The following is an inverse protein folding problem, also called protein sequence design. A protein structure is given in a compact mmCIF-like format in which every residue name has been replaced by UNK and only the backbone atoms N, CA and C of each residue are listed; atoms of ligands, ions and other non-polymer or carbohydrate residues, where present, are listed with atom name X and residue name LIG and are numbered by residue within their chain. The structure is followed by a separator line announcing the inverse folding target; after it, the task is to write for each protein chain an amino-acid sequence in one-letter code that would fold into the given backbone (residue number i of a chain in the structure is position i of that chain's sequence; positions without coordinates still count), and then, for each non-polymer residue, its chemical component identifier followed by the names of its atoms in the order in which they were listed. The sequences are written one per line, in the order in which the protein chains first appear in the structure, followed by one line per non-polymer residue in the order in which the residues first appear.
data_IF_829166525847
#
_entry.id   IF_829166525847
#
_cell.length_a   1.000
_cell.length_b   1.000
_cell.length_c   1.000
_cell.angle_alpha   90.00
_cell.angle_beta   90.00
_cell.angle_gamma   90.00
#
_symmetry.space_group_name_H-M   'P 1'
#
loop_
_entity.id
_entity.type
_entity.pdbx_description
1 polymer ?
2 branched ?
3 non-polymer ?
4 non-polymer ?
5 water ?
#
# COMPACT_ATOMS: atom_id res chain seq x y z
N UNK A 1 23.11 1.94 10.78
CA UNK A 1 23.33 1.58 12.21
C UNK A 1 22.05 1.80 13.02
N UNK A 2 21.59 0.75 13.68
CA UNK A 2 20.38 0.79 14.48
C UNK A 2 20.72 0.78 15.97
N UNK A 3 20.40 1.86 16.67
CA UNK A 3 20.66 1.97 18.10
C UNK A 3 19.77 1.00 18.88
N UNK A 4 20.15 0.73 20.12
CA UNK A 4 19.40 -0.17 20.99
C UNK A 4 18.02 0.33 21.37
N UNK A 5 17.07 -0.61 21.43
CA UNK A 5 15.71 -0.28 21.85
C UNK A 5 15.80 -0.12 23.36
N UNK A 6 14.88 0.65 23.95
CA UNK A 6 14.92 0.82 25.41
C UNK A 6 14.17 -0.33 26.05
N UNK A 7 14.23 -0.42 27.37
CA UNK A 7 13.50 -1.45 28.09
C UNK A 7 12.03 -1.27 27.73
N UNK A 8 11.35 -2.38 27.48
CA UNK A 8 9.94 -2.34 27.15
C UNK A 8 9.20 -3.49 27.82
N UNK A 9 8.02 -3.22 28.35
CA UNK A 9 7.23 -4.24 29.02
C UNK A 9 5.99 -4.57 28.18
N UNK A 10 5.94 -5.79 27.68
CA UNK A 10 4.82 -6.25 26.87
C UNK A 10 4.66 -7.75 27.01
N UNK A 11 3.49 -8.29 26.62
CA UNK A 11 3.21 -9.73 26.71
C UNK A 11 4.26 -10.55 25.96
N UNK A 12 4.72 -11.63 26.59
CA UNK A 12 5.70 -12.50 25.98
C UNK A 12 5.11 -13.24 24.79
N UNK A 13 5.82 -13.25 23.65
CA UNK A 13 5.27 -13.97 22.49
C UNK A 13 5.29 -15.46 22.83
N UNK A 14 4.26 -16.19 22.42
CA UNK A 14 4.19 -17.62 22.71
C UNK A 14 4.49 -18.49 21.51
N UNK A 15 5.66 -19.14 21.56
CA UNK A 15 6.12 -20.01 20.48
C UNK A 15 5.14 -21.10 20.08
N UNK A 16 4.46 -21.68 21.07
CA UNK A 16 3.50 -22.75 20.80
C UNK A 16 2.05 -22.30 20.68
N UNK A 17 1.86 -21.01 20.48
CA UNK A 17 0.52 -20.47 20.31
C UNK A 17 0.52 -19.67 19.02
N UNK A 18 -0.13 -20.19 17.97
CA UNK A 18 -0.16 -19.47 16.70
C UNK A 18 -0.80 -18.09 16.82
N UNK A 19 -0.26 -17.15 16.05
CA UNK A 19 -0.75 -15.78 16.03
C UNK A 19 -2.23 -15.72 15.64
N UNK A 20 -2.52 -16.26 14.47
CA UNK A 20 -3.87 -16.33 13.94
C UNK A 20 -3.99 -17.75 13.40
N UNK A 21 -5.11 -18.41 13.65
CA UNK A 21 -5.29 -19.77 13.15
C UNK A 21 -6.25 -19.77 11.97
N UNK A 22 -6.80 -18.58 11.68
CA UNK A 22 -7.76 -18.44 10.61
C UNK A 22 -7.19 -17.90 9.31
N UNK A 23 -5.96 -17.39 9.34
CA UNK A 23 -5.35 -16.84 8.13
C UNK A 23 -3.86 -17.12 8.02
N UNK A 24 -3.35 -17.01 6.79
CA UNK A 24 -1.94 -17.21 6.51
C UNK A 24 -1.24 -15.90 6.89
N UNK A 25 -0.24 -15.97 7.78
CA UNK A 25 0.46 -14.76 8.20
C UNK A 25 1.87 -14.61 7.65
N UNK A 26 2.29 -15.53 6.78
CA UNK A 26 3.61 -15.46 6.16
C UNK A 26 3.54 -16.12 4.78
N UNK A 27 4.15 -15.49 3.79
CA UNK A 27 4.13 -16.04 2.43
C UNK A 27 5.20 -17.13 2.30
N UNK A 28 5.13 -17.92 1.22
CA UNK A 28 6.10 -18.99 0.99
C UNK A 28 7.54 -18.49 0.84
N UNK A 29 7.70 -17.18 0.62
CA UNK A 29 9.04 -16.61 0.49
C UNK A 29 9.40 -15.84 1.76
N UNK A 30 8.71 -16.19 2.84
CA UNK A 30 8.91 -15.63 4.16
C UNK A 30 8.70 -14.14 4.35
N UNK A 31 7.70 -13.60 3.66
CA UNK A 31 7.36 -12.20 3.81
C UNK A 31 6.13 -12.19 4.72
N UNK A 32 6.13 -11.33 5.75
CA UNK A 32 4.96 -11.31 6.62
C UNK A 32 3.71 -10.82 5.89
N UNK A 33 2.55 -11.39 6.26
CA UNK A 33 1.29 -10.93 5.71
C UNK A 33 0.68 -10.22 6.93
N UNK A 34 0.52 -8.91 6.80
CA UNK A 34 0.05 -8.07 7.90
C UNK A 34 -1.44 -8.09 8.21
N UNK A 35 -1.78 -8.69 9.35
CA UNK A 35 -3.15 -8.78 9.85
C UNK A 35 -3.15 -8.25 11.29
N UNK A 36 -4.30 -7.78 11.76
CA UNK A 36 -4.39 -7.28 13.13
C UNK A 36 -4.09 -8.47 14.06
N UNK A 37 -3.23 -8.24 15.05
CA UNK A 37 -2.88 -9.31 15.98
C UNK A 37 -1.52 -9.93 15.70
N UNK A 38 -0.95 -9.64 14.53
CA UNK A 38 0.36 -10.20 14.19
C UNK A 38 1.50 -9.31 14.66
N UNK A 39 1.20 -8.05 14.96
CA UNK A 39 2.25 -7.13 15.36
C UNK A 39 2.02 -6.34 16.64
N UNK A 40 3.12 -5.98 17.29
CA UNK A 40 3.08 -5.15 18.49
C UNK A 40 3.52 -3.80 17.94
N UNK A 41 2.58 -2.86 17.83
CA UNK A 41 2.89 -1.56 17.26
C UNK A 41 3.87 -0.73 18.10
N UNK A 42 3.91 -0.98 19.41
CA UNK A 42 4.83 -0.23 20.25
C UNK A 42 6.27 -0.58 19.89
N UNK A 43 6.54 -1.86 19.70
CA UNK A 43 7.89 -2.28 19.33
C UNK A 43 8.25 -1.68 17.96
N UNK A 44 7.34 -1.83 16.99
CA UNK A 44 7.58 -1.30 15.65
C UNK A 44 7.75 0.23 15.65
N UNK A 45 6.92 0.94 16.41
CA UNK A 45 7.04 2.39 16.45
C UNK A 45 8.42 2.79 16.94
N UNK A 46 8.90 2.09 17.97
CA UNK A 46 10.22 2.37 18.53
C UNK A 46 11.30 2.16 17.46
N UNK A 47 11.24 1.02 16.79
CA UNK A 47 12.22 0.71 15.76
C UNK A 47 12.28 1.77 14.67
N UNK A 48 11.13 2.20 14.18
CA UNK A 48 11.13 3.20 13.11
C UNK A 48 11.41 4.63 13.56
N UNK A 49 11.01 4.97 14.78
CA UNK A 49 11.28 6.33 15.28
C UNK A 49 12.78 6.50 15.53
N UNK A 50 13.42 5.44 16.00
CA UNK A 50 14.85 5.50 16.28
C UNK A 50 15.64 5.70 14.99
N UNK A 51 14.97 5.45 13.86
CA UNK A 51 15.58 5.63 12.55
C UNK A 51 15.19 6.97 11.94
N UNK A 52 14.33 7.71 12.64
CA UNK A 52 13.87 9.02 12.17
C UNK A 52 13.25 8.86 10.79
N UNK A 53 12.38 7.85 10.68
CA UNK A 53 11.72 7.51 9.44
C UNK A 53 10.74 8.55 8.91
N UNK A 54 10.84 8.83 7.61
CA UNK A 54 9.95 9.79 6.96
C UNK A 54 9.19 9.03 5.89
N UNK A 55 7.86 9.12 5.94
CA UNK A 55 7.03 8.41 4.97
C UNK A 55 6.35 9.37 4.00
N UNK A 56 6.51 9.09 2.71
CA UNK A 56 5.87 9.91 1.70
C UNK A 56 4.59 9.22 1.28
N UNK A 57 3.50 9.98 1.19
CA UNK A 57 2.22 9.43 0.79
C UNK A 57 1.83 10.17 -0.48
N UNK A 58 1.69 9.44 -1.58
CA UNK A 58 1.35 10.05 -2.85
C UNK A 58 -0.06 9.72 -3.32
N UNK A 59 -0.72 10.72 -3.90
CA UNK A 59 -2.07 10.53 -4.43
C UNK A 59 -2.23 11.40 -5.66
N UNK A 60 -3.01 10.90 -6.60
CA UNK A 60 -3.29 11.63 -7.82
C UNK A 60 -4.75 12.02 -7.76
N UNK A 61 -5.01 13.32 -7.89
CA UNK A 61 -6.37 13.83 -7.83
C UNK A 61 -6.62 14.69 -9.05
N UNK A 62 -7.20 14.09 -10.09
CA UNK A 62 -7.48 14.80 -11.32
C UNK A 62 -8.97 15.04 -11.50
N UNK A 63 -9.29 16.21 -12.08
CA UNK A 63 -10.68 16.58 -12.34
C UNK A 63 -11.58 16.44 -11.11
N UNK A 64 -12.68 15.72 -11.27
CA UNK A 64 -13.65 15.51 -10.21
C UNK A 64 -13.08 14.90 -8.94
N UNK A 65 -11.99 14.15 -9.06
CA UNK A 65 -11.40 13.50 -7.90
C UNK A 65 -10.83 14.43 -6.84
N UNK A 66 -10.64 15.71 -7.19
CA UNK A 66 -10.11 16.66 -6.22
C UNK A 66 -11.08 16.82 -5.06
N UNK A 67 -12.33 16.47 -5.30
CA UNK A 67 -13.37 16.57 -4.27
C UNK A 67 -13.19 15.57 -3.13
N UNK A 68 -12.34 14.57 -3.35
CA UNK A 68 -12.08 13.54 -2.34
C UNK A 68 -10.90 13.86 -1.42
N UNK A 69 -10.14 14.89 -1.78
CA UNK A 69 -8.97 15.27 -1.00
C UNK A 69 -9.19 15.63 0.46
N UNK A 70 -10.22 16.44 0.73
CA UNK A 70 -10.48 16.86 2.11
C UNK A 70 -10.64 15.68 3.07
N UNK A 71 -11.56 14.77 2.76
CA UNK A 71 -11.79 13.61 3.63
C UNK A 71 -10.56 12.72 3.69
N UNK A 72 -9.90 12.53 2.54
CA UNK A 72 -8.71 11.70 2.49
C UNK A 72 -7.62 12.22 3.43
N UNK A 73 -7.27 13.49 3.28
CA UNK A 73 -6.24 14.09 4.11
C UNK A 73 -6.63 14.20 5.58
N UNK A 74 -7.87 14.58 5.85
CA UNK A 74 -8.34 14.71 7.23
C UNK A 74 -8.25 13.39 7.99
N UNK A 75 -8.68 12.30 7.35
CA UNK A 75 -8.63 11.00 8.00
C UNK A 75 -7.22 10.47 8.06
N UNK A 76 -6.38 10.84 7.09
CA UNK A 76 -4.99 10.39 7.11
C UNK A 76 -4.32 11.04 8.33
N UNK A 77 -4.71 12.27 8.64
CA UNK A 77 -4.14 12.95 9.79
C UNK A 77 -4.48 12.22 11.09
N UNK A 78 -5.61 11.53 11.10
CA UNK A 78 -6.02 10.81 12.30
C UNK A 78 -5.51 9.38 12.40
N UNK A 79 -5.24 8.77 11.25
CA UNK A 79 -4.85 7.36 11.24
C UNK A 79 -3.55 6.94 10.55
N UNK A 80 -2.99 7.78 9.70
CA UNK A 80 -1.80 7.42 8.95
C UNK A 80 -0.46 7.84 9.54
N UNK A 81 0.32 6.85 9.97
CA UNK A 81 1.66 7.09 10.51
C UNK A 81 1.73 8.16 11.59
N UNK A 82 0.70 8.26 12.43
CA UNK A 82 0.73 9.28 13.47
C UNK A 82 1.95 9.07 14.38
N UNK A 83 2.70 10.14 14.61
CA UNK A 83 3.89 10.05 15.44
C UNK A 83 5.16 10.08 14.63
N UNK A 84 5.06 9.77 13.34
CA UNK A 84 6.22 9.78 12.46
C UNK A 84 6.17 10.95 11.48
N UNK A 85 7.28 11.22 10.80
CA UNK A 85 7.32 12.30 9.83
C UNK A 85 6.59 11.85 8.56
N UNK A 86 5.67 12.68 8.09
CA UNK A 86 4.91 12.36 6.88
C UNK A 86 4.93 13.51 5.89
N UNK A 87 5.14 13.19 4.62
CA UNK A 87 5.14 14.19 3.58
C UNK A 87 4.12 13.75 2.53
N UNK A 88 3.04 14.52 2.41
CA UNK A 88 2.00 14.21 1.44
C UNK A 88 2.39 14.82 0.11
N UNK A 89 2.16 14.09 -0.98
CA UNK A 89 2.44 14.58 -2.31
C UNK A 89 1.15 14.47 -3.10
N UNK A 90 0.52 15.61 -3.35
CA UNK A 90 -0.73 15.63 -4.08
C UNK A 90 -0.50 16.07 -5.52
N UNK A 91 -0.67 15.14 -6.46
CA UNK A 91 -0.52 15.46 -7.88
C UNK A 91 -1.89 15.78 -8.42
N UNK A 92 -2.07 17.00 -8.92
CA UNK A 92 -3.38 17.40 -9.41
C UNK A 92 -3.31 18.41 -10.55
N UNK A 93 -4.40 18.50 -11.30
CA UNK A 93 -4.50 19.42 -12.42
C UNK A 93 -5.22 20.68 -11.94
N UNK A 94 -5.57 20.69 -10.66
CA UNK A 94 -6.29 21.80 -10.04
C UNK A 94 -5.65 22.20 -8.71
N UNK A 95 -4.42 22.74 -8.75
CA UNK A 95 -3.69 23.16 -7.56
C UNK A 95 -4.52 24.01 -6.57
N UNK A 96 -5.20 25.02 -7.09
CA UNK A 96 -6.01 25.90 -6.26
C UNK A 96 -7.22 25.21 -5.64
N UNK A 97 -7.56 24.03 -6.15
CA UNK A 97 -8.71 23.30 -5.63
C UNK A 97 -8.37 22.40 -4.44
N UNK A 98 -7.08 22.29 -4.13
CA UNK A 98 -6.65 21.47 -3.00
C UNK A 98 -7.14 22.14 -1.72
N UNK A 99 -7.86 21.40 -0.87
CA UNK A 99 -8.37 21.97 0.38
C UNK A 99 -7.28 22.28 1.40
N UNK A 100 -7.53 23.29 2.23
CA UNK A 100 -6.58 23.68 3.27
C UNK A 100 -6.85 22.80 4.48
N UNK A 101 -6.11 21.70 4.58
CA UNK A 101 -6.27 20.77 5.70
C UNK A 101 -5.24 21.06 6.79
N UNK A 102 -5.69 21.04 8.04
CA UNK A 102 -4.81 21.29 9.17
C UNK A 102 -3.98 20.05 9.44
N UNK A 103 -2.66 20.19 9.42
CA UNK A 103 -1.78 19.05 9.65
C UNK A 103 -1.10 19.07 11.01
N UNK A 104 -0.83 17.87 11.54
CA UNK A 104 -0.15 17.78 12.82
C UNK A 104 1.32 18.13 12.63
N UNK A 105 2.03 18.35 13.73
CA UNK A 105 3.45 18.70 13.63
C UNK A 105 4.26 17.58 12.97
N UNK A 106 5.29 17.96 12.22
CA UNK A 106 6.14 16.99 11.56
C UNK A 106 5.54 16.41 10.28
N UNK A 107 4.43 16.99 9.85
CA UNK A 107 3.76 16.53 8.64
C UNK A 107 3.61 17.70 7.69
N UNK A 108 3.89 17.46 6.42
CA UNK A 108 3.78 18.52 5.44
C UNK A 108 3.15 18.04 4.15
N UNK A 109 2.68 18.98 3.35
CA UNK A 109 2.03 18.63 2.10
C UNK A 109 2.56 19.46 0.94
N UNK A 110 2.83 18.80 -0.17
CA UNK A 110 3.31 19.47 -1.37
C UNK A 110 2.32 19.23 -2.50
N UNK A 111 1.95 20.30 -3.19
CA UNK A 111 1.03 20.20 -4.31
C UNK A 111 1.87 20.24 -5.57
N UNK A 112 1.76 19.18 -6.38
CA UNK A 112 2.50 19.11 -7.63
C UNK A 112 1.51 19.15 -8.78
N UNK A 113 1.60 20.19 -9.61
CA UNK A 113 0.68 20.31 -10.73
C UNK A 113 1.08 19.37 -11.86
N UNK A 114 0.08 18.77 -12.50
CA UNK A 114 0.32 17.86 -13.61
C UNK A 114 -0.48 18.33 -14.82
N UNK A 136 12.04 12.71 -10.21
CA UNK A 136 11.64 11.87 -9.06
C UNK A 136 12.78 11.69 -8.07
N UNK A 137 13.93 12.28 -8.40
CA UNK A 137 15.11 12.21 -7.55
C UNK A 137 14.81 12.96 -6.24
N UNK A 138 13.77 13.79 -6.28
CA UNK A 138 13.34 14.57 -5.13
C UNK A 138 12.93 13.63 -4.00
N UNK A 139 12.23 12.55 -4.35
CA UNK A 139 11.77 11.57 -3.36
C UNK A 139 12.93 10.94 -2.61
N UNK A 140 14.01 10.64 -3.33
CA UNK A 140 15.18 10.02 -2.71
C UNK A 140 15.80 10.86 -1.59
N UNK A 141 15.67 12.17 -1.71
CA UNK A 141 16.26 13.05 -0.70
C UNK A 141 15.26 13.56 0.34
N UNK A 142 13.97 13.33 0.12
CA UNK A 142 12.97 13.82 1.07
C UNK A 142 12.31 12.77 1.95
N UNK A 143 12.18 11.54 1.47
CA UNK A 143 11.54 10.50 2.26
C UNK A 143 12.28 9.17 2.20
N UNK A 144 11.98 8.28 3.14
CA UNK A 144 12.60 6.97 3.20
C UNK A 144 11.74 5.92 2.54
N UNK A 145 10.43 6.09 2.66
CA UNK A 145 9.46 5.17 2.09
C UNK A 145 8.40 5.92 1.31
N UNK A 146 7.84 5.26 0.30
CA UNK A 146 6.78 5.85 -0.49
C UNK A 146 5.57 4.94 -0.41
N UNK A 147 4.41 5.53 -0.16
CA UNK A 147 3.16 4.78 -0.10
C UNK A 147 2.28 5.43 -1.15
N UNK A 148 1.83 4.63 -2.11
CA UNK A 148 1.03 5.14 -3.21
C UNK A 148 -0.39 4.59 -3.13
N UNK A 149 -1.36 5.49 -2.99
CA UNK A 149 -2.76 5.07 -2.87
C UNK A 149 -3.72 5.90 -3.72
N UNK A 150 -4.97 5.43 -3.80
CA UNK A 150 -6.03 6.12 -4.53
C UNK A 150 -6.60 7.17 -3.60
N UNK A 151 -7.10 8.27 -4.15
CA UNK A 151 -7.63 9.36 -3.33
C UNK A 151 -9.10 9.24 -2.92
N UNK A 152 -9.90 8.52 -3.69
CA UNK A 152 -11.32 8.35 -3.35
C UNK A 152 -11.45 7.26 -2.29
N UNK A 153 -10.81 7.53 -1.16
CA UNK A 153 -10.77 6.62 -0.03
C UNK A 153 -10.72 7.43 1.26
N UNK A 154 -10.82 6.74 2.39
CA UNK A 154 -10.73 7.39 3.69
C UNK A 154 -10.15 6.41 4.70
N UNK A 155 -9.35 6.94 5.63
CA UNK A 155 -8.78 6.09 6.66
C UNK A 155 -9.80 6.00 7.78
N UNK A 156 -10.00 4.79 8.29
CA UNK A 156 -10.97 4.58 9.36
C UNK A 156 -10.31 3.98 10.59
N UNK A 157 -9.07 3.52 10.45
CA UNK A 157 -8.34 2.94 11.56
C UNK A 157 -6.84 3.02 11.29
N UNK A 158 -6.07 2.60 12.26
CA UNK A 158 -4.61 2.64 12.20
C UNK A 158 -3.95 2.05 10.95
N UNK A 159 -3.10 2.84 10.32
CA UNK A 159 -2.30 2.40 9.18
C UNK A 159 -0.95 2.99 9.56
N UNK A 160 -0.09 2.13 10.10
CA UNK A 160 1.21 2.60 10.56
C UNK A 160 2.44 1.94 9.99
N UNK A 161 3.54 2.06 10.72
CA UNK A 161 4.83 1.53 10.29
C UNK A 161 4.89 0.02 10.07
N UNK A 162 3.87 -0.71 10.54
CA UNK A 162 3.85 -2.16 10.34
C UNK A 162 3.86 -2.47 8.84
N UNK A 163 3.49 -1.52 7.99
CA UNK A 163 3.47 -1.78 6.55
C UNK A 163 4.80 -1.51 5.86
N UNK A 164 5.68 -0.75 6.51
CA UNK A 164 6.97 -0.37 5.92
C UNK A 164 7.96 -1.52 5.75
N UNK A 165 8.51 -1.60 4.54
CA UNK A 165 9.43 -2.67 4.15
C UNK A 165 9.95 -2.26 2.76
N UNK A 166 10.97 -2.95 2.24
CA UNK A 166 11.47 -2.54 0.92
C UNK A 166 10.42 -2.49 -0.19
N UNK A 167 9.52 -3.48 -0.21
CA UNK A 167 8.47 -3.53 -1.23
C UNK A 167 7.23 -4.28 -0.75
N UNK A 168 6.07 -3.62 -0.80
CA UNK A 168 4.86 -4.29 -0.37
C UNK A 168 3.70 -4.11 -1.34
N UNK A 169 2.82 -5.12 -1.35
CA UNK A 169 1.63 -5.12 -2.17
C UNK A 169 0.46 -5.37 -1.22
N UNK A 170 -0.76 -5.11 -1.66
CA UNK A 170 -1.95 -5.29 -0.82
C UNK A 170 -2.92 -6.26 -1.46
N UNK A 171 -3.47 -7.18 -0.68
CA UNK A 171 -4.43 -8.16 -1.20
C UNK A 171 -5.75 -7.49 -1.57
N UNK A 172 -6.16 -7.69 -2.82
CA UNK A 172 -7.41 -7.16 -3.34
C UNK A 172 -8.55 -7.78 -2.53
N UNK A 173 -9.45 -6.96 -1.98
CA UNK A 173 -10.56 -7.47 -1.18
C UNK A 173 -11.50 -8.43 -1.89
N UNK A 174 -11.51 -8.37 -3.22
CA UNK A 174 -12.39 -9.24 -3.97
C UNK A 174 -11.80 -10.57 -4.40
N UNK A 175 -10.51 -10.79 -4.12
CA UNK A 175 -9.87 -12.04 -4.53
C UNK A 175 -9.01 -12.73 -3.48
N UNK A 176 -8.99 -12.22 -2.25
CA UNK A 176 -8.13 -12.84 -1.24
C UNK A 176 -8.45 -14.30 -0.94
N UNK A 177 -9.69 -14.72 -1.19
CA UNK A 177 -10.05 -16.11 -0.94
C UNK A 177 -10.26 -16.90 -2.21
N UNK A 178 -9.89 -16.30 -3.34
CA UNK A 178 -10.06 -16.94 -4.64
C UNK A 178 -8.85 -17.76 -5.09
N UNK A 179 -9.08 -18.70 -5.99
CA UNK A 179 -7.99 -19.52 -6.53
C UNK A 179 -7.35 -18.69 -7.64
N UNK A 180 -6.08 -18.94 -7.92
CA UNK A 180 -5.35 -18.19 -8.95
C UNK A 180 -6.03 -18.18 -10.31
N UNK A 181 -6.70 -19.28 -10.65
CA UNK A 181 -7.37 -19.38 -11.94
C UNK A 181 -8.45 -18.31 -12.08
N UNK A 182 -9.00 -17.88 -10.94
CA UNK A 182 -10.05 -16.87 -10.93
C UNK A 182 -9.51 -15.44 -10.91
N UNK A 183 -8.22 -15.29 -10.62
CA UNK A 183 -7.59 -13.97 -10.58
C UNK A 183 -7.76 -13.28 -11.94
N UNK A 184 -8.11 -12.00 -11.93
CA UNK A 184 -8.30 -11.28 -13.18
C UNK A 184 -7.00 -10.73 -13.77
N UNK A 185 -5.96 -11.57 -13.79
CA UNK A 185 -4.67 -11.19 -14.37
C UNK A 185 -4.89 -11.01 -15.87
N UNK A 186 -3.90 -10.44 -16.54
CA UNK A 186 -3.98 -10.30 -17.99
C UNK A 186 -3.68 -11.71 -18.47
N UNK A 187 -4.55 -12.27 -19.30
CA UNK A 187 -4.36 -13.64 -19.77
C UNK A 187 -3.87 -13.78 -21.21
N UNK A 188 -3.68 -12.67 -21.91
CA UNK A 188 -3.20 -12.71 -23.29
C UNK A 188 -1.68 -12.67 -23.35
N UNK A 189 -1.07 -13.69 -23.97
CA UNK A 189 0.39 -13.80 -24.13
C UNK A 189 1.00 -12.61 -24.85
N UNK A 190 0.18 -11.90 -25.62
CA UNK A 190 0.65 -10.75 -26.37
C UNK A 190 0.98 -9.55 -25.48
N UNK A 191 0.47 -9.57 -24.24
CA UNK A 191 0.72 -8.49 -23.30
C UNK A 191 1.89 -8.78 -22.35
N UNK A 192 2.64 -7.75 -22.02
CA UNK A 192 3.78 -7.89 -21.12
C UNK A 192 3.33 -8.21 -19.71
N UNK A 193 2.05 -8.00 -19.43
CA UNK A 193 1.48 -8.27 -18.11
C UNK A 193 0.92 -9.69 -18.02
N UNK A 194 1.09 -10.45 -19.09
CA UNK A 194 0.58 -11.82 -19.15
C UNK A 194 1.03 -12.75 -18.02
N UNK A 195 0.06 -13.46 -17.44
CA UNK A 195 0.32 -14.43 -16.39
C UNK A 195 -0.58 -15.62 -16.67
N UNK A 196 0.00 -16.79 -16.97
CA UNK A 196 -0.79 -17.99 -17.26
C UNK A 196 -1.56 -18.51 -16.05
N UNK A 197 -2.55 -19.35 -16.32
CA UNK A 197 -3.40 -19.91 -15.28
C UNK A 197 -2.71 -20.69 -14.17
N UNK A 198 -1.52 -21.22 -14.44
CA UNK A 198 -0.81 -21.99 -13.43
C UNK A 198 0.26 -21.19 -12.67
N UNK A 199 0.20 -19.87 -12.78
CA UNK A 199 1.14 -19.00 -12.08
C UNK A 199 0.37 -17.98 -11.25
N UNK A 200 1.03 -17.41 -10.25
CA UNK A 200 0.37 -16.41 -9.42
C UNK A 200 0.31 -16.78 -7.96
N UNK A 201 0.62 -15.81 -7.09
CA UNK A 201 0.56 -16.03 -5.65
C UNK A 201 -0.73 -15.42 -5.12
N UNK A 202 -0.90 -14.13 -5.38
CA UNK A 202 -2.08 -13.40 -4.94
C UNK A 202 -2.48 -12.38 -5.99
N UNK A 203 -3.63 -11.76 -5.80
CA UNK A 203 -4.05 -10.70 -6.71
C UNK A 203 -3.92 -9.41 -5.90
N UNK A 204 -2.93 -8.60 -6.27
CA UNK A 204 -2.68 -7.34 -5.57
C UNK A 204 -3.46 -6.18 -6.18
N UNK A 205 -3.77 -5.20 -5.34
CA UNK A 205 -4.51 -3.99 -5.74
C UNK A 205 -3.57 -2.94 -6.32
N UNK A 206 -4.02 -2.25 -7.35
CA UNK A 206 -3.19 -1.21 -7.93
C UNK A 206 -3.29 0.04 -7.07
N UNK A 207 -4.31 0.10 -6.24
CA UNK A 207 -4.54 1.26 -5.39
C UNK A 207 -3.83 1.39 -4.05
N UNK A 208 -2.93 0.47 -3.73
CA UNK A 208 -2.22 0.55 -2.47
C UNK A 208 -0.98 -0.33 -2.49
N UNK A 209 0.17 0.30 -2.73
CA UNK A 209 1.44 -0.39 -2.76
C UNK A 209 2.50 0.61 -2.30
N UNK A 210 3.72 0.12 -2.07
CA UNK A 210 4.75 1.03 -1.61
C UNK A 210 6.02 0.30 -1.27
N UNK A 211 6.91 0.99 -0.56
CA UNK A 211 8.18 0.40 -0.16
C UNK A 211 9.22 1.50 -0.10
N UNK A 212 10.50 1.13 -0.18
CA UNK A 212 11.56 2.13 -0.15
C UNK A 212 11.43 2.94 -1.44
N UNK A 213 11.96 4.16 -1.44
CA UNK A 213 11.87 4.98 -2.65
C UNK A 213 12.50 4.24 -3.82
N UNK A 214 13.66 3.63 -3.59
CA UNK A 214 14.35 2.90 -4.63
C UNK A 214 13.50 1.78 -5.23
N UNK A 215 12.89 0.96 -4.37
CA UNK A 215 12.06 -0.14 -4.87
C UNK A 215 10.80 0.33 -5.58
N UNK A 216 10.18 1.39 -5.06
CA UNK A 216 8.97 1.91 -5.67
C UNK A 216 9.28 2.50 -7.05
N UNK A 217 10.42 3.16 -7.17
CA UNK A 217 10.79 3.74 -8.45
C UNK A 217 11.12 2.64 -9.46
N UNK A 218 11.70 1.54 -8.97
CA UNK A 218 12.01 0.42 -9.84
C UNK A 218 10.73 -0.19 -10.37
N UNK A 219 9.73 -0.31 -9.50
CA UNK A 219 8.44 -0.88 -9.90
C UNK A 219 7.73 0.01 -10.90
N UNK A 220 7.66 1.31 -10.61
CA UNK A 220 6.97 2.21 -11.53
C UNK A 220 7.72 2.33 -12.85
N UNK A 221 9.04 2.24 -12.80
CA UNK A 221 9.86 2.31 -14.00
C UNK A 221 9.59 1.08 -14.87
N UNK A 222 9.54 -0.09 -14.24
CA UNK A 222 9.28 -1.33 -14.97
C UNK A 222 7.87 -1.32 -15.56
N UNK A 223 6.90 -0.84 -14.78
CA UNK A 223 5.52 -0.77 -15.24
C UNK A 223 5.40 0.15 -16.45
N UNK A 224 5.99 1.33 -16.35
CA UNK A 224 5.95 2.31 -17.42
C UNK A 224 6.47 1.72 -18.73
N UNK A 225 7.64 1.09 -18.66
CA UNK A 225 8.25 0.48 -19.84
C UNK A 225 7.38 -0.64 -20.42
N UNK A 226 6.84 -1.49 -19.55
CA UNK A 226 6.00 -2.60 -20.00
C UNK A 226 4.74 -2.08 -20.70
N UNK A 227 4.15 -1.01 -20.17
CA UNK A 227 2.95 -0.45 -20.76
C UNK A 227 3.24 0.21 -22.10
N UNK A 228 4.46 0.73 -22.27
CA UNK A 228 4.83 1.35 -23.52
C UNK A 228 4.96 0.27 -24.59
N UNK A 229 5.52 -0.87 -24.20
CA UNK A 229 5.70 -1.99 -25.12
C UNK A 229 4.33 -2.51 -25.56
N UNK A 230 3.39 -2.60 -24.62
CA UNK A 230 2.05 -3.06 -24.94
C UNK A 230 1.36 -2.10 -25.91
N UNK A 231 1.52 -0.80 -25.64
CA UNK A 231 0.92 0.23 -26.47
C UNK A 231 1.45 0.12 -27.89
N UNK A 232 2.76 -0.03 -28.02
CA UNK A 232 3.40 -0.16 -29.33
C UNK A 232 2.90 -1.41 -30.03
N UNK A 233 2.58 -2.44 -29.24
CA UNK A 233 2.09 -3.70 -29.77
C UNK A 233 0.57 -3.67 -29.96
N UNK A 234 -0.02 -2.49 -29.75
CA UNK A 234 -1.46 -2.33 -29.90
C UNK A 234 -2.32 -3.11 -28.93
N UNK A 235 -1.90 -3.21 -27.68
CA UNK A 235 -2.69 -3.94 -26.69
C UNK A 235 -2.69 -3.21 -25.35
N UNK A 236 -3.81 -3.30 -24.63
CA UNK A 236 -3.97 -2.66 -23.33
C UNK A 236 -4.39 -3.72 -22.32
N UNK A 237 -3.60 -3.89 -21.26
CA UNK A 237 -3.89 -4.88 -20.23
C UNK A 237 -5.31 -4.71 -19.68
N UNK A 238 -5.97 -5.84 -19.45
CA UNK A 238 -7.34 -5.87 -18.94
C UNK A 238 -7.61 -4.90 -17.80
N UNK A 239 -6.70 -4.84 -16.83
CA UNK A 239 -6.89 -3.91 -15.72
C UNK A 239 -5.78 -2.88 -15.61
N UNK A 240 -5.28 -2.49 -16.79
CA UNK A 240 -4.26 -1.46 -16.92
C UNK A 240 -3.08 -1.59 -15.95
N UNK A 241 -2.76 -0.49 -15.27
CA UNK A 241 -1.65 -0.44 -14.32
C UNK A 241 -1.64 -1.58 -13.31
N UNK A 242 -2.82 -1.95 -12.83
CA UNK A 242 -2.95 -3.02 -11.85
C UNK A 242 -2.50 -4.36 -12.41
N UNK A 243 -2.74 -4.59 -13.70
CA UNK A 243 -2.33 -5.83 -14.33
C UNK A 243 -0.81 -5.93 -14.34
N UNK A 244 -0.15 -4.83 -14.69
CA UNK A 244 1.31 -4.81 -14.71
C UNK A 244 1.88 -4.90 -13.30
N UNK A 245 1.19 -4.30 -12.34
CA UNK A 245 1.64 -4.35 -10.95
C UNK A 245 1.71 -5.82 -10.52
N UNK A 246 0.68 -6.57 -10.88
CA UNK A 246 0.62 -7.98 -10.51
C UNK A 246 1.73 -8.80 -11.17
N UNK A 247 2.04 -8.48 -12.42
CA UNK A 247 3.10 -9.19 -13.12
C UNK A 247 4.43 -8.88 -12.43
N UNK A 248 4.64 -7.62 -12.08
CA UNK A 248 5.87 -7.22 -11.42
C UNK A 248 6.04 -7.92 -10.08
N UNK A 249 5.01 -7.89 -9.25
CA UNK A 249 5.08 -8.52 -7.93
C UNK A 249 5.14 -10.04 -7.99
N UNK A 250 4.77 -10.61 -9.14
CA UNK A 250 4.86 -12.05 -9.30
C UNK A 250 6.34 -12.40 -9.48
N UNK A 251 7.03 -11.60 -10.30
CA UNK A 251 8.45 -11.83 -10.60
C UNK A 251 9.43 -11.19 -9.60
N UNK A 252 8.95 -10.24 -8.80
CA UNK A 252 9.75 -9.57 -7.76
C UNK A 252 8.88 -9.64 -6.51
N UNK A 253 9.03 -10.70 -5.73
CA UNK A 253 8.22 -10.92 -4.54
C UNK A 253 8.29 -9.78 -3.51
N UNK A 254 7.11 -9.31 -3.06
CA UNK A 254 7.13 -8.23 -2.07
C UNK A 254 7.67 -8.75 -0.74
N UNK A 255 8.32 -7.87 0.02
CA UNK A 255 8.89 -8.24 1.30
C UNK A 255 7.87 -8.25 2.44
N UNK A 256 6.68 -7.72 2.15
CA UNK A 256 5.55 -7.74 3.09
C UNK A 256 4.31 -7.68 2.21
N UNK A 257 3.23 -8.32 2.66
CA UNK A 257 1.96 -8.28 1.92
C UNK A 257 0.93 -7.79 2.93
N UNK A 258 0.14 -6.79 2.55
CA UNK A 258 -0.86 -6.27 3.46
C UNK A 258 -2.19 -7.00 3.25
N UNK A 259 -2.87 -7.32 4.36
CA UNK A 259 -4.16 -8.02 4.30
C UNK A 259 -5.22 -7.04 3.79
N UNK A 260 -6.42 -7.55 3.49
CA UNK A 260 -7.52 -6.70 2.99
C UNK A 260 -7.97 -5.65 4.00
N UNK A 261 -7.48 -5.74 5.23
CA UNK A 261 -7.81 -4.76 6.25
C UNK A 261 -7.38 -3.39 5.72
N UNK A 262 -6.32 -3.41 4.90
CA UNK A 262 -5.74 -2.18 4.37
C UNK A 262 -6.39 -1.53 3.14
N UNK A 263 -7.38 -2.18 2.56
CA UNK A 263 -8.12 -1.59 1.44
C UNK A 263 -9.38 -2.41 1.30
N UNK A 264 -10.46 -1.90 1.88
CA UNK A 264 -11.74 -2.59 1.86
C UNK A 264 -12.86 -1.71 1.35
N UNK A 265 -13.99 -2.33 1.03
CA UNK A 265 -15.17 -1.61 0.57
C UNK A 265 -16.31 -2.24 1.36
N UNK A 266 -16.69 -1.57 2.45
CA UNK A 266 -17.74 -2.10 3.30
C UNK A 266 -19.11 -2.15 2.63
N UNK A 267 -19.37 -1.22 1.73
CA UNK A 267 -20.66 -1.20 1.03
C UNK A 267 -20.81 -2.45 0.17
N UNK A 268 -19.75 -2.80 -0.55
CA UNK A 268 -19.76 -3.95 -1.44
C UNK A 268 -19.39 -5.30 -0.80
N UNK A 269 -18.61 -5.26 0.28
CA UNK A 269 -18.17 -6.51 0.90
C UNK A 269 -18.51 -6.72 2.36
N UNK A 270 -19.19 -5.75 2.98
CA UNK A 270 -19.56 -5.88 4.37
C UNK A 270 -18.38 -5.85 5.32
N UNK A 271 -18.51 -6.54 6.45
CA UNK A 271 -17.45 -6.59 7.44
C UNK A 271 -17.34 -8.01 7.98
N UNK A 272 -16.64 -8.88 7.26
CA UNK A 272 -16.47 -10.28 7.67
C UNK A 272 -15.63 -10.44 8.95
N UNK A 273 -15.88 -11.55 9.65
CA UNK A 273 -15.18 -11.84 10.90
C UNK A 273 -13.67 -11.89 10.75
N UNK A 274 -13.19 -12.35 9.60
CA UNK A 274 -11.76 -12.45 9.37
C UNK A 274 -11.06 -11.07 9.42
N UNK A 275 -11.84 -9.99 9.34
CA UNK A 275 -11.28 -8.65 9.40
C UNK A 275 -11.59 -8.01 10.76
N UNK A 276 -10.57 -7.95 11.62
CA UNK A 276 -10.75 -7.37 12.94
C UNK A 276 -10.80 -5.84 12.88
N UNK A 277 -10.27 -5.29 11.79
CA UNK A 277 -10.27 -3.84 11.58
C UNK A 277 -10.41 -3.53 10.10
N UNK A 278 -11.06 -2.40 9.81
CA UNK A 278 -11.22 -1.91 8.44
C UNK A 278 -10.45 -0.59 8.53
N UNK A 279 -9.23 -0.59 8.03
CA UNK A 279 -8.34 0.56 8.13
C UNK A 279 -8.42 1.65 7.07
N UNK A 280 -8.56 1.24 5.82
CA UNK A 280 -8.59 2.15 4.68
C UNK A 280 -9.71 1.64 3.78
N UNK A 281 -10.71 2.48 3.51
CA UNK A 281 -11.85 2.03 2.71
C UNK A 281 -12.32 2.98 1.62
N UNK A 282 -13.09 2.42 0.68
CA UNK A 282 -13.64 3.21 -0.41
C UNK A 282 -14.73 4.11 0.15
N UNK A 283 -14.93 5.26 -0.46
CA UNK A 283 -15.95 6.19 0.00
C UNK A 283 -17.26 5.93 -0.73
N UNK A 284 -18.34 5.70 0.02
CA UNK A 284 -19.65 5.45 -0.62
C UNK A 284 -20.17 6.68 -1.34
X LIG B 1 -16.27 -7.59 -6.96
X LIG B 1 -15.15 -8.02 -7.91
X LIG B 1 -14.00 -7.02 -7.86
X LIG B 1 -14.51 -5.61 -8.15
X LIG B 1 -15.64 -5.30 -7.17
X LIG B 1 -16.20 -3.89 -7.45
X LIG B 1 -14.82 -10.43 -8.25
X LIG B 1 -14.25 -11.72 -7.66
X LIG B 1 -16.70 -6.26 -7.30
X LIG B 1 -13.01 -7.38 -8.83
X LIG B 1 -13.47 -4.63 -7.98
X LIG B 1 -16.69 -3.82 -8.79
X LIG B 1 -15.38 -10.45 -9.35
X LIG B 1 -14.66 -9.35 -7.51
X LIG B 1 -15.80 -7.64 -5.61
X LIG B 2 -12.78 -4.37 -9.21
X LIG B 2 -12.04 -3.04 -9.09
X LIG B 2 -11.22 -2.77 -10.36
X LIG B 2 -10.30 -3.96 -10.64
X LIG B 2 -11.14 -5.24 -10.71
X LIG B 2 -10.23 -6.45 -10.98
X LIG B 2 -12.98 -1.97 -8.88
X LIG B 2 -10.42 -1.60 -10.16
X LIG B 2 -9.35 -4.08 -9.58
X LIG B 2 -11.84 -5.43 -9.47
X LIG B 2 -11.03 -7.63 -11.09
X LIG C 1 2.91 -0.78 -11.70
X LIG D 1 2.49 2.27 -15.56
X LIG E 1 4.09 6.59 -5.76
X LIG F 1 -1.09 5.14 -6.73
X LIG G 1 -0.07 -13.09 17.37
#
# INVERSE_FOLDING_TARGET
FMVSLPRMVYPQPKVLTPCRKDVLVVTPWLAPIVWEGTFNIDILNEQFRLQNTTIGLTVFAIKKYVAFLKLFLETAEKHFMVGHRVHYYVFTDQPAAVPRVTLGTGRQLSVLEVRAYKRWQDVSMRRMEMISDFCERRFLSEVDYLVCVDVDMEFRDHVGVEILTPLFGTLHPGFYGSSREAFTYERRPQSQAYIPKDEGDFYYLGGFFGGSVQEVQRLTRACHQAMMVDQANGIEAVWHDESHLNKYLLRHKPTKVLSPEYLWDQQLLGWPAVLRKLRFTAVPKNHQAVRNP
NDG C1 C2 C3 C4 C5 C6 C7 C8 O5 O3 O4 O6 O7 N2 O1
GAL C1 C2 C3 C4 C5 C6 O2 O3 O4 O5 O6
HG HG
HG HG
HG HG
CL CL
HG HG
#
